data_IF_204561599832
#
_entry.id   IF_204561599832
#
_cell.length_a   1.000
_cell.length_b   1.000
_cell.length_c   1.000
_cell.angle_alpha   90.00
_cell.angle_beta   90.00
_cell.angle_gamma   90.00
#
_symmetry.space_group_name_H-M   'P 1'
#
loop_
_entity.id
_entity.type
_entity.pdbx_description
1 polymer ?
#
# COMPACT_ATOMS: atom_id res chain seq x y z
N UNK A 1 -65.23 48.23 21.71
CA UNK A 1 -64.99 47.15 21.72
C UNK A 1 -63.94 46.94 20.05
N UNK A 2 -62.65 47.55 20.67
CA UNK A 2 -61.88 47.10 21.55
C UNK A 2 -61.30 46.01 21.65
N UNK A 3 -59.95 44.88 21.64
CA UNK A 3 -59.51 44.05 21.97
C UNK A 3 -58.51 43.97 21.12
N UNK A 4 -57.47 45.19 21.43
CA UNK A 4 -55.91 45.07 21.91
C UNK A 4 -55.17 43.99 21.61
N UNK A 5 -53.75 45.40 21.20
CA UNK A 5 -52.34 45.08 20.63
C UNK A 5 -51.98 44.57 22.14
N UNK A 6 -51.32 43.45 22.17
CA UNK A 6 -50.19 42.89 23.09
C UNK A 6 -48.87 42.93 22.60
N UNK A 7 -48.09 43.70 23.45
CA UNK A 7 -46.53 44.12 23.70
C UNK A 7 -45.27 43.30 22.85
N UNK A 8 -44.87 43.29 22.22
CA UNK A 8 -43.56 42.73 21.79
C UNK A 8 -42.29 43.10 23.04
N UNK A 9 -42.29 41.99 23.85
CA UNK A 9 -40.91 41.61 24.87
C UNK A 9 -40.00 41.34 24.32
N UNK A 10 -38.56 41.54 24.58
CA UNK A 10 -37.28 41.32 23.65
C UNK A 10 -36.72 40.18 24.52
N UNK A 11 -37.04 38.79 23.76
CA UNK A 11 -36.37 37.44 24.55
C UNK A 11 -34.71 37.49 23.57
N UNK A 12 -33.58 38.48 24.74
CA UNK A 12 -32.46 38.52 24.28
C UNK A 12 -31.67 38.99 25.30
N UNK A 13 -31.01 37.14 26.29
CA UNK A 13 -30.13 37.47 27.37
C UNK A 13 -30.22 36.15 27.49
N UNK A 14 -31.09 35.11 27.63
CA UNK A 14 -30.71 33.64 27.85
C UNK A 14 -30.01 32.42 27.13
N UNK A 15 -29.82 33.32 25.90
CA UNK A 15 -29.25 32.47 24.87
C UNK A 15 -27.59 32.16 24.58
N UNK A 16 -27.08 33.50 25.71
CA UNK A 16 -25.96 33.72 25.88
C UNK A 16 -25.24 33.07 27.24
N UNK A 17 -25.96 32.53 28.03
CA UNK A 17 -25.62 31.41 29.15
C UNK A 17 -25.17 30.17 29.15
N UNK A 18 -25.66 29.68 27.88
CA UNK A 18 -25.64 28.24 27.68
C UNK A 18 -24.18 28.62 26.85
N UNK A 19 -23.57 29.12 26.30
CA UNK A 19 -22.43 29.11 25.38
C UNK A 19 -20.80 29.07 26.37
N UNK A 20 -20.97 29.37 27.58
CA UNK A 20 -19.93 29.38 28.66
C UNK A 20 -19.81 27.90 29.46
N UNK A 21 -20.57 26.54 29.51
CA UNK A 21 -20.46 25.47 30.00
C UNK A 21 -19.69 24.54 29.50
N UNK A 22 -19.18 24.63 28.49
CA UNK A 22 -18.22 23.11 27.86
C UNK A 22 -16.66 23.80 27.31
N UNK A 23 -16.34 24.76 27.84
CA UNK A 23 -15.13 25.00 27.33
C UNK A 23 -14.04 24.27 28.36
N UNK A 24 -13.54 23.14 28.10
CA UNK A 24 -12.20 22.58 28.83
C UNK A 24 -11.37 23.26 27.44
N UNK A 25 -10.34 24.09 27.64
CA UNK A 25 -9.69 24.88 26.53
C UNK A 25 -8.43 22.96 26.80
N UNK A 26 -8.29 22.82 25.58
CA UNK A 26 -7.91 21.57 25.42
C UNK A 26 -6.04 22.16 25.34
N UNK A 27 -5.56 22.55 26.42
CA UNK A 27 -3.64 23.44 25.89
C UNK A 27 -3.07 22.69 25.15
N UNK A 28 -3.05 23.54 23.42
CA UNK A 28 -2.12 23.20 22.77
C UNK A 28 -0.44 23.09 23.36
N UNK A 29 -0.38 21.75 23.68
CA UNK A 29 1.04 21.28 24.09
C UNK A 29 2.03 21.61 22.81
N UNK A 30 3.46 22.47 23.04
CA UNK A 30 3.91 22.51 22.02
C UNK A 30 4.53 21.73 21.07
N UNK A 31 4.47 21.69 20.12
CA UNK A 31 4.92 20.42 18.98
C UNK A 31 6.03 19.81 19.61
N UNK A 32 5.91 18.01 20.08
CA UNK A 32 6.97 17.34 20.43
C UNK A 32 7.97 17.58 19.29
N UNK A 33 9.23 17.84 19.65
CA UNK A 33 9.97 17.12 19.08
C UNK A 33 11.07 15.74 18.55
N UNK A 34 11.36 15.77 17.75
CA UNK A 34 12.06 14.34 17.36
C UNK A 34 13.59 14.17 19.01
N UNK A 35 14.24 15.15 18.98
CA UNK A 35 14.64 15.05 19.91
C UNK A 35 14.37 15.35 21.30
N UNK A 36 13.27 15.59 21.88
CA UNK A 36 12.67 14.95 22.91
C UNK A 36 11.84 13.59 22.75
N UNK A 37 12.19 13.12 21.93
CA UNK A 37 11.31 11.65 21.89
C UNK A 37 12.79 10.65 22.33
N UNK A 38 13.95 11.72 22.29
CA UNK A 38 14.92 10.18 22.83
C UNK A 38 15.96 10.24 21.33
N UNK A 39 15.72 10.56 20.54
CA UNK A 39 16.31 10.32 19.60
C UNK A 39 17.36 11.15 18.96
N UNK A 40 18.47 10.04 18.62
CA UNK A 40 19.80 10.82 18.77
C UNK A 40 20.31 11.78 17.62
N UNK A 41 21.23 13.27 17.71
CA UNK A 41 21.00 14.04 17.12
C UNK A 41 21.26 13.86 15.07
N UNK A 42 22.46 13.06 15.01
CA UNK A 42 22.36 12.21 13.93
C UNK A 42 21.15 11.32 13.04
N UNK A 43 20.53 11.04 13.85
CA UNK A 43 18.53 10.61 13.24
C UNK A 43 18.04 12.29 13.23
N UNK A 44 17.97 12.84 14.29
CA UNK A 44 17.23 14.04 13.80
C UNK A 44 17.40 14.77 12.66
N UNK A 45 19.21 15.54 12.82
CA UNK A 45 18.92 15.84 11.50
C UNK A 45 19.31 15.29 10.07
N UNK A 46 18.89 13.29 9.93
CA UNK A 46 18.19 12.95 8.84
C UNK A 46 16.86 12.93 8.81
N UNK A 47 16.13 13.55 9.66
CA UNK A 47 14.69 13.63 9.68
C UNK A 47 14.55 14.94 9.38
N UNK A 48 15.09 15.70 9.79
CA UNK A 48 15.04 17.01 8.78
C UNK A 48 15.40 17.26 7.86
N UNK A 49 16.42 16.40 7.04
CA UNK A 49 17.17 16.66 5.88
C UNK A 49 15.69 15.55 4.95
N UNK A 50 14.98 14.30 5.81
CA UNK A 50 14.14 14.18 4.76
C UNK A 50 12.63 15.06 4.79
N UNK A 51 12.78 16.44 5.15
CA UNK A 51 11.54 16.98 5.24
C UNK A 51 10.84 16.66 6.74
N UNK A 52 10.83 15.94 8.11
CA UNK A 52 9.72 15.59 8.85
C UNK A 52 10.47 16.60 9.85
N UNK A 53 9.40 17.57 9.43
CA UNK A 53 10.06 18.54 10.83
C UNK A 53 9.15 18.67 11.85
N UNK A 54 7.92 17.64 12.17
CA UNK A 54 7.72 16.82 13.75
C UNK A 54 7.06 15.78 13.59
N UNK A 55 7.65 14.78 14.87
CA UNK A 55 6.96 13.16 15.23
C UNK A 55 5.39 13.74 14.76
N UNK A 56 5.30 12.52 13.74
CA UNK A 56 4.03 11.90 13.72
C UNK A 56 3.13 11.78 15.29
N UNK A 57 1.91 11.20 15.73
CA UNK A 57 0.92 11.06 16.74
C UNK A 57 1.34 9.69 17.54
N UNK A 58 1.74 8.90 16.55
CA UNK A 58 2.32 7.66 16.33
C UNK A 58 3.36 7.09 16.92
N UNK A 59 4.92 8.39 16.16
CA UNK A 59 5.61 8.24 16.56
C UNK A 59 6.14 9.01 17.86
N UNK A 60 5.95 10.18 18.02
CA UNK A 60 5.48 10.63 19.58
C UNK A 60 5.41 9.81 20.50
N UNK A 61 3.78 8.81 20.57
CA UNK A 61 3.62 7.97 21.43
C UNK A 61 4.83 6.89 21.43
N UNK A 62 4.96 6.19 20.13
CA UNK A 62 5.68 4.85 20.15
C UNK A 62 7.01 4.81 20.56
N UNK A 63 7.32 5.71 19.93
CA UNK A 63 9.14 5.90 19.94
C UNK A 63 9.99 6.29 21.19
N UNK A 64 10.05 6.44 22.04
CA UNK A 64 9.90 6.27 23.81
C UNK A 64 9.89 4.96 24.50
N UNK A 65 8.66 4.01 23.76
CA UNK A 65 8.49 2.80 24.53
C UNK A 65 9.43 2.09 23.73
N UNK A 66 9.97 1.86 22.44
CA UNK A 66 10.45 1.17 21.82
C UNK A 66 11.85 1.39 22.06
N UNK A 67 12.30 2.64 22.31
CA UNK A 67 13.93 2.98 22.72
C UNK A 67 13.99 2.33 24.08
N UNK A 68 13.26 2.63 24.97
CA UNK A 68 13.19 1.68 26.01
C UNK A 68 13.41 0.31 26.46
N UNK A 69 12.97 -0.39 24.98
CA UNK A 69 13.59 -1.68 24.69
C UNK A 69 12.36 -2.34 25.36
N UNK A 70 11.19 -1.80 24.86
CA UNK A 70 9.45 -2.68 25.62
C UNK A 70 9.30 -2.72 23.73
N UNK A 71 8.16 -4.02 23.96
CA UNK A 71 7.69 -4.42 22.95
C UNK A 71 6.48 -3.47 22.71
N UNK A 72 6.25 -2.75 21.28
CA UNK A 72 5.35 -2.11 21.05
C UNK A 72 4.25 -2.40 19.70
N UNK A 73 2.95 -2.41 20.14
CA UNK A 73 1.67 -2.30 19.27
C UNK A 73 1.23 -1.40 18.78
N UNK A 74 1.61 -0.51 17.53
CA UNK A 74 0.94 0.62 16.95
C UNK A 74 -0.14 0.43 15.93
N UNK A 75 -1.07 0.94 16.32
CA UNK A 75 -2.37 0.95 15.25
C UNK A 75 -2.64 2.26 14.97
N UNK A 76 -2.66 1.89 13.77
CA UNK A 76 -2.80 3.12 13.24
C UNK A 76 -2.85 3.17 11.15
N UNK A 77 -3.53 4.01 10.48
CA UNK A 77 -3.24 3.86 9.42
C UNK A 77 -2.22 4.23 8.06
N UNK A 78 -2.38 3.61 7.31
CA UNK A 78 -0.88 3.96 6.12
C UNK A 78 -1.02 5.56 6.05
N UNK A 79 0.44 5.71 6.31
CA UNK A 79 1.00 7.28 6.13
C UNK A 79 0.67 7.96 7.10
N UNK A 80 0.62 7.41 8.37
CA UNK A 80 0.53 7.78 9.83
C UNK A 80 1.94 7.68 10.15
N UNK A 81 2.95 7.44 9.49
CA UNK A 81 4.62 7.30 10.09
C UNK A 81 5.05 6.25 11.04
N UNK A 82 3.79 5.08 10.72
CA UNK A 82 4.22 3.60 11.55
C UNK A 82 5.99 3.51 11.11
N UNK A 83 6.03 3.26 10.08
CA UNK A 83 7.38 2.75 9.34
C UNK A 83 9.02 3.74 10.25
N UNK A 84 9.07 5.17 10.03
CA UNK A 84 9.71 5.59 11.31
C UNK A 84 9.54 5.73 12.31
N UNK A 85 8.39 5.54 13.09
CA UNK A 85 8.16 5.06 14.78
C UNK A 85 8.92 3.59 15.03
N UNK A 86 9.49 2.76 14.37
CA UNK A 86 9.82 1.43 14.42
C UNK A 86 11.06 1.71 13.90
N UNK A 87 11.21 2.34 12.94
CA UNK A 87 12.44 2.20 12.23
C UNK A 87 13.87 3.16 12.84
N UNK A 88 13.18 4.33 13.33
CA UNK A 88 14.45 5.20 14.36
C UNK A 88 15.16 4.34 15.38
N UNK A 89 14.18 4.10 16.48
CA UNK A 89 14.75 3.05 17.98
C UNK A 89 15.83 2.06 17.30
N UNK A 90 15.13 1.71 15.90
CA UNK A 90 16.21 0.07 15.56
C UNK A 90 17.49 0.17 15.24
N UNK A 91 17.61 1.75 14.13
CA UNK A 91 18.70 2.39 13.40
C UNK A 91 19.54 3.08 15.09
N UNK A 92 18.82 3.81 15.73
CA UNK A 92 19.68 3.93 16.97
C UNK A 92 20.15 3.55 17.46
N UNK A 93 19.91 2.07 17.82
CA UNK A 93 20.48 0.91 18.76
C UNK A 93 21.95 0.00 17.41
N UNK A 94 21.68 0.17 16.13
CA UNK A 94 22.70 -0.24 15.27
C UNK A 94 23.63 1.02 15.34
N UNK A 95 23.30 2.45 15.53
CA UNK A 95 24.44 3.86 15.67
C UNK A 95 25.08 3.17 16.80
N UNK A 96 24.71 3.06 18.35
CA UNK A 96 25.68 2.57 19.58
C UNK A 96 26.64 1.71 19.18
N UNK A 97 26.78 0.89 17.91
CA UNK A 97 27.33 -0.09 17.66
C UNK A 97 28.87 0.46 16.68
N UNK A 98 29.69 1.41 16.76
CA UNK A 98 31.02 1.72 16.22
C UNK A 98 31.48 0.88 15.25
N UNK A 99 31.85 1.18 14.28
CA UNK A 99 33.04 1.01 13.04
C UNK A 99 32.36 -0.48 12.48
N UNK A 100 31.59 -0.72 12.35
CA UNK A 100 30.67 -1.90 11.01
C UNK A 100 29.94 -1.37 9.98
N UNK A 101 29.83 -1.37 8.78
CA UNK A 101 29.37 -1.28 7.62
C UNK A 101 27.74 -1.89 7.88
N UNK A 102 26.91 -1.17 7.90
CA UNK A 102 25.82 -1.32 7.90
C UNK A 102 24.92 -1.79 6.85
N UNK A 103 24.87 -3.30 6.64
CA UNK A 103 24.37 -3.76 5.48
C UNK A 103 22.74 -4.31 5.81
N UNK A 104 22.54 -4.00 4.67
CA UNK A 104 20.69 -4.12 4.49
C UNK A 104 20.29 -5.44 3.54
N UNK A 105 19.12 -6.03 3.42
CA UNK A 105 19.25 -7.19 2.37
C UNK A 105 17.80 -7.17 2.36
N UNK A 106 17.31 -7.05 0.79
CA UNK A 106 15.68 -7.37 0.55
C UNK A 106 15.11 -8.13 0.30
N UNK A 107 14.42 -9.25 0.77
CA UNK A 107 14.24 -10.57 0.67
C UNK A 107 12.75 -10.96 0.04
N UNK A 108 12.47 -10.78 -1.46
CA UNK A 108 10.74 -10.70 -1.79
C UNK A 108 10.94 -11.63 -2.98
N UNK A 109 9.84 -11.92 -3.27
CA UNK A 109 9.29 -12.44 -4.58
C UNK A 109 9.44 -11.83 -5.65
N UNK A 110 9.79 -12.45 -7.20
CA UNK A 110 9.85 -12.01 -7.90
C UNK A 110 11.25 -11.53 -8.45
N UNK A 111 12.42 -11.52 -7.26
CA UNK A 111 13.82 -11.54 -8.20
C UNK A 111 14.62 -12.43 -7.84
N UNK A 112 15.58 -12.70 -8.57
CA UNK A 112 16.42 -13.97 -8.32
C UNK A 112 17.35 -14.45 -7.34
N UNK A 113 16.78 -15.48 -6.97
CA UNK A 113 17.20 -15.94 -5.80
C UNK A 113 18.64 -16.27 -5.27
N UNK A 114 19.61 -15.82 -6.56
CA UNK A 114 21.51 -16.17 -6.52
C UNK A 114 21.55 -14.66 -5.89
N UNK A 115 20.65 -13.36 -6.50
CA UNK A 115 20.89 -11.84 -5.99
C UNK A 115 20.67 -11.91 -4.56
N UNK A 116 19.80 -12.28 -3.92
CA UNK A 116 19.37 -12.29 -2.71
C UNK A 116 20.27 -13.17 -1.86
N UNK A 117 20.63 -14.35 -2.07
CA UNK A 117 21.91 -15.34 -1.78
C UNK A 117 22.94 -14.41 -1.55
N UNK A 118 23.74 -14.06 -2.76
CA UNK A 118 24.96 -13.04 -2.59
C UNK A 118 24.70 -12.03 -1.31
N UNK A 119 23.56 -11.15 -1.60
CA UNK A 119 22.96 -10.23 0.00
C UNK A 119 23.26 -10.62 1.05
N UNK A 120 22.67 -11.86 0.97
CA UNK A 120 22.82 -12.44 2.39
C UNK A 120 24.22 -12.84 2.89
N UNK A 121 24.75 -13.44 1.92
CA UNK A 121 26.71 -13.44 2.16
C UNK A 121 27.20 -13.01 2.85
N UNK A 122 27.09 -11.05 2.78
CA UNK A 122 27.14 -10.16 2.90
C UNK A 122 26.82 -9.74 4.70
N UNK A 123 26.32 -10.78 5.26
CA UNK A 123 25.85 -10.86 6.31
C UNK A 123 25.39 -9.21 6.96
N UNK A 124 23.71 -8.89 6.43
CA UNK A 124 23.14 -7.63 6.91
C UNK A 124 22.25 -7.76 8.17
N UNK A 125 22.41 -6.50 9.23
CA UNK A 125 22.53 -6.07 10.38
C UNK A 125 20.69 -6.09 9.98
N UNK A 126 20.05 -5.75 9.14
CA UNK A 126 18.72 -5.37 8.68
C UNK A 126 18.64 -6.34 7.55
N UNK A 127 17.40 -7.24 7.70
CA UNK A 127 16.57 -7.91 6.60
C UNK A 127 15.17 -7.51 6.85
N UNK A 128 14.47 -7.13 5.18
CA UNK A 128 13.40 -6.82 4.82
C UNK A 128 12.80 -7.61 3.92
N UNK A 129 11.66 -8.24 4.08
CA UNK A 129 11.40 -9.57 3.57
C UNK A 129 9.86 -9.75 3.14
N UNK A 130 9.09 -10.54 2.63
CA UNK A 130 7.66 -11.14 2.47
C UNK A 130 7.88 -12.06 3.17
N UNK A 131 7.12 -12.68 4.02
CA UNK A 131 6.90 -14.14 5.01
C UNK A 131 7.69 -15.67 3.59
N UNK A 132 6.90 -15.93 3.09
CA UNK A 132 7.30 -16.89 2.05
C UNK A 132 8.36 -16.74 1.65
N UNK A 133 8.64 -15.89 1.29
CA UNK A 133 10.35 -15.17 0.81
C UNK A 133 11.61 -15.84 1.68
N UNK A 134 11.31 -14.64 3.22
CA UNK A 134 12.05 -15.20 4.68
C UNK A 134 12.24 -16.84 4.66
N UNK A 135 11.23 -17.33 4.49
CA UNK A 135 11.05 -18.91 5.16
C UNK A 135 12.06 -19.69 3.47
N UNK A 136 11.97 -19.35 2.27
CA UNK A 136 12.56 -19.96 1.64
C UNK A 136 13.99 -19.96 1.92
N UNK A 137 14.55 -18.86 2.50
CA UNK A 137 16.31 -18.48 2.56
C UNK A 137 16.30 -18.82 4.03
N UNK A 138 15.43 -19.12 4.99
CA UNK A 138 16.06 -19.75 6.34
C UNK A 138 15.85 -21.58 6.09
N UNK A 139 15.37 -21.96 4.75
CA UNK A 139 15.27 -23.52 4.85
C UNK A 139 16.16 -23.81 3.83
N UNK A 140 16.27 -22.99 2.96
CA UNK A 140 16.92 -23.51 1.85
C UNK A 140 18.25 -22.65 1.61
N UNK A 141 18.95 -22.08 2.38
CA UNK A 141 20.05 -20.85 2.34
C UNK A 141 21.48 -21.60 3.34
N UNK A 142 22.28 -21.81 3.17
CA UNK A 142 22.97 -22.58 3.81
C UNK A 142 24.01 -21.30 4.75
N UNK A 143 23.95 -21.24 6.04
CA UNK A 143 24.44 -20.04 6.51
C UNK A 143 23.71 -18.79 7.26
N UNK A 144 22.05 -18.87 6.44
CA UNK A 144 21.41 -17.66 7.19
C UNK A 144 20.52 -18.58 8.19
N UNK A 145 20.55 -17.43 9.17
CA UNK A 145 19.75 -17.30 10.20
C UNK A 145 19.33 -16.73 11.18
N UNK A 146 18.25 -16.51 11.96
CA UNK A 146 17.96 -15.51 12.81
C UNK A 146 17.91 -15.34 14.12
N UNK A 147 19.00 -16.65 14.31
CA UNK A 147 19.67 -17.11 15.97
C UNK A 147 20.11 -15.45 16.54
N UNK A 148 20.56 -14.80 15.84
CA UNK A 148 20.56 -13.28 16.56
C UNK A 148 19.87 -12.28 16.45
N UNK A 149 18.67 -12.54 15.93
CA UNK A 149 17.92 -11.51 16.04
C UNK A 149 17.44 -10.77 17.60
N UNK A 150 17.71 -9.42 17.16
CA UNK A 150 16.99 -9.02 18.26
C UNK A 150 15.99 -7.86 18.18
N UNK A 151 15.89 -7.94 16.97
CA UNK A 151 14.09 -6.51 16.53
C UNK A 151 13.42 -8.05 15.10
N UNK A 152 12.45 -7.82 16.08
CA UNK A 152 11.13 -8.39 14.86
C UNK A 152 10.43 -7.33 14.82
N UNK A 153 9.76 -6.65 13.80
CA UNK A 153 8.95 -5.86 12.96
C UNK A 153 7.82 -6.53 12.20
N UNK A 154 6.36 -6.90 12.77
CA UNK A 154 5.64 -6.94 11.86
C UNK A 154 4.47 -5.82 11.28
N UNK A 155 5.20 -4.99 10.35
CA UNK A 155 4.30 -4.55 9.80
C UNK A 155 3.27 -4.84 8.93
N UNK A 156 1.69 -3.71 8.72
CA UNK A 156 1.04 -4.49 8.25
C UNK A 156 0.49 -5.76 8.04
N UNK A 157 0.28 -5.96 9.84
CA UNK A 157 -0.06 -7.37 10.61
C UNK A 157 -1.35 -8.09 10.14
N UNK A 158 -2.67 -7.47 9.58
CA UNK A 158 -3.56 -7.65 9.50
C UNK A 158 -3.16 -8.29 7.74
N UNK A 159 -2.74 -7.54 6.99
CA UNK A 159 -2.51 -8.45 5.42
C UNK A 159 -1.12 -9.45 5.78
N UNK A 160 -0.59 -9.25 6.75
CA UNK A 160 0.31 -10.70 7.19
C UNK A 160 -0.55 -12.00 7.53
N UNK A 161 -1.46 -11.58 7.96
CA UNK A 161 -2.62 -12.65 8.04
C UNK A 161 -3.54 -13.14 7.55
N UNK A 162 -3.34 -13.02 5.92
CA UNK A 162 -4.11 -13.48 5.10
C UNK A 162 -3.58 -15.10 4.81
N UNK A 163 -4.68 -15.96 4.47
CA UNK A 163 -4.47 -17.46 4.78
C UNK A 163 -3.11 -18.17 3.62
N UNK A 164 -3.08 -17.09 3.25
CA UNK A 164 -1.73 -17.68 2.25
C UNK A 164 -0.47 -17.04 3.13
N UNK A 165 -0.02 -16.34 3.82
CA UNK A 165 1.14 -16.16 4.33
C UNK A 165 1.12 -16.86 6.06
N UNK A 166 -0.24 -17.09 6.49
CA UNK A 166 0.18 -17.81 8.06
C UNK A 166 1.07 -18.89 8.53
N UNK A 167 0.86 -19.66 7.38
CA UNK A 167 1.99 -20.78 7.87
C UNK A 167 3.31 -20.21 8.00
N UNK A 168 3.73 -19.43 7.13
CA UNK A 168 5.39 -19.03 6.44
C UNK A 168 5.61 -18.30 8.16
N UNK A 169 4.33 -17.67 8.18
CA UNK A 169 4.95 -16.66 9.81
C UNK A 169 4.55 -17.76 11.05
N UNK A 170 4.05 -18.49 11.03
CA UNK A 170 4.22 -19.34 12.24
C UNK A 170 5.10 -20.52 11.85
N UNK A 171 5.48 -20.63 10.96
CA UNK A 171 6.79 -21.34 10.79
C UNK A 171 8.13 -20.39 11.14
N UNK A 172 8.11 -19.35 10.58
CA UNK A 172 9.26 -18.36 11.27
C UNK A 172 9.36 -18.09 12.42
N UNK A 173 8.00 -18.06 12.77
CA UNK A 173 8.41 -17.26 14.56
C UNK A 173 8.62 -18.41 15.83
N UNK A 174 8.07 -19.74 15.12
CA UNK A 174 9.01 -21.01 15.94
C UNK A 174 10.38 -21.27 15.48
N UNK A 175 10.96 -20.34 15.02
CA UNK A 175 12.78 -20.82 14.93
C UNK A 175 13.19 -19.34 14.91
N UNK A 176 12.36 -18.22 15.26
CA UNK A 176 13.67 -17.08 15.98
C UNK A 176 13.43 -16.82 17.56
N UNK A 177 14.74 -16.34 17.83
CA UNK A 177 14.40 -16.43 19.81
C UNK A 177 13.81 -16.00 20.02
N UNK A 178 13.16 -16.35 21.20
CA UNK A 178 12.10 -15.50 22.10
C UNK A 178 12.50 -14.67 22.63
N UNK A 179 13.53 -14.48 23.17
CA UNK A 179 14.40 -12.86 23.76
C UNK A 179 14.99 -12.16 22.45
N UNK A 180 13.92 -11.32 22.23
CA UNK A 180 14.10 -10.14 21.32
C UNK A 180 12.84 -9.16 21.40
N UNK A 181 13.36 -7.87 21.53
CA UNK A 181 12.60 -6.83 20.78
C UNK A 181 11.40 -7.17 20.02
N UNK A 182 10.06 -6.76 20.01
CA UNK A 182 8.90 -7.54 18.68
C UNK A 182 7.93 -6.03 18.95
N UNK A 183 7.75 -5.46 17.12
CA UNK A 183 7.06 -4.32 17.48
C UNK A 183 6.17 -4.96 15.89
N UNK A 184 4.62 -5.11 16.55
CA UNK A 184 3.49 -5.15 15.70
C UNK A 184 2.64 -3.92 14.93
N UNK A 185 2.43 -3.51 14.04
CA UNK A 185 2.12 -2.57 13.61
C UNK A 185 1.46 -3.32 12.17
N UNK A 186 -0.34 -2.26 12.45
CA UNK A 186 -1.55 -2.84 11.97
C UNK A 186 -2.23 -1.62 11.81
N UNK A 187 -2.72 -1.94 10.84
CA UNK A 187 -4.36 -0.93 10.49
C UNK A 187 -5.41 -1.48 11.45
N UNK A 188 -5.78 -2.69 11.62
CA UNK A 188 -6.80 -3.10 12.40
C UNK A 188 -6.41 -3.80 13.31
N UNK A 189 -7.10 -3.89 14.10
CA UNK A 189 -6.54 -4.93 15.17
C UNK A 189 -7.75 -5.78 15.26
N UNK A 190 -7.85 -6.95 14.20
CA UNK A 190 -8.81 -8.12 14.25
C UNK A 190 -8.47 -9.15 15.40
N UNK A 191 -8.99 -10.24 15.38
CA UNK A 191 -8.88 -11.41 16.84
C UNK A 191 -7.91 -12.00 15.93
N UNK A 192 -7.45 -11.77 14.81
CA UNK A 192 -6.37 -12.73 14.43
C UNK A 192 -4.59 -12.00 14.64
N UNK A 193 -5.30 -10.56 14.28
CA UNK A 193 -3.95 -10.15 15.14
C UNK A 193 -4.21 -9.69 16.42
N UNK A 194 -5.26 -10.31 17.25
CA UNK A 194 -4.85 -10.46 18.97
C UNK A 194 -4.40 -11.76 19.08
N UNK A 195 -4.32 -12.79 18.00
CA UNK A 195 -3.50 -14.07 18.30
C UNK A 195 -2.70 -13.80 18.06
N UNK A 196 -2.00 -13.36 16.99
CA UNK A 196 -0.71 -13.31 16.89
C UNK A 196 0.45 -12.35 17.41
N UNK A 197 -0.54 -11.44 18.37
CA UNK A 197 -0.23 -10.40 19.49
C UNK A 197 0.29 -11.59 20.77
N UNK A 198 -0.65 -12.38 20.77
CA UNK A 198 -0.37 -13.31 22.04
C UNK A 198 0.69 -14.20 21.72
N UNK A 199 1.20 -14.94 20.47
CA UNK A 199 1.74 -15.32 19.96
C UNK A 199 3.47 -14.93 20.27
N UNK A 200 4.08 -13.78 20.07
CA UNK A 200 4.82 -13.43 19.27
C UNK A 200 4.97 -11.77 20.24
N UNK A 201 4.72 -11.07 21.19
CA UNK A 201 4.76 -10.18 22.07
C UNK A 201 4.90 -10.44 23.52
N UNK A 202 5.44 -10.08 24.05
CA UNK A 202 5.91 -9.56 26.18
C UNK A 202 5.60 -8.29 26.44
N UNK A 203 4.31 -8.23 27.10
CA UNK A 203 4.09 -7.12 28.26
C UNK A 203 4.18 -5.98 27.01
N UNK A 204 3.32 -5.91 25.63
CA UNK A 204 3.62 -4.92 24.60
C UNK A 204 2.76 -3.32 25.30
N UNK A 205 3.42 -2.15 24.87
CA UNK A 205 2.51 -1.25 25.07
C UNK A 205 1.99 -1.19 23.75
N UNK A 206 1.01 -0.83 24.02
CA UNK A 206 0.34 -0.49 22.48
C UNK A 206 -0.43 0.67 22.80
N UNK A 207 -0.08 1.64 21.54
CA UNK A 207 -0.14 2.96 21.40
C UNK A 207 -1.15 2.86 20.20
N UNK A 208 -2.42 3.34 20.27
CA UNK A 208 -3.42 3.50 19.26
C UNK A 208 -3.59 5.20 18.67
N UNK A 209 -3.41 5.39 18.22
CA UNK A 209 -3.76 6.60 17.42
C UNK A 209 -5.26 6.53 16.86
N UNK A 210 -6.02 7.11 17.51
CA UNK A 210 -7.77 7.36 17.52
C UNK A 210 -8.28 7.35 16.25
N UNK A 211 -8.54 6.81 15.41
CA UNK A 211 -9.59 7.45 14.01
C UNK A 211 -10.86 7.14 14.91
N UNK A 212 -11.44 8.20 14.97
CA UNK A 212 -12.70 8.21 14.61
C UNK A 212 -12.22 8.30 12.60
N UNK A 213 -12.88 7.42 11.95
CA UNK A 213 -12.90 7.78 10.70
C UNK A 213 -13.06 8.35 10.08
N UNK A 214 -12.72 9.85 10.75
CA UNK A 214 -12.22 11.42 9.93
C UNK A 214 -11.46 10.65 8.93
N UNK A 215 -11.00 10.25 7.88
CA UNK A 215 -10.42 10.38 6.91
C UNK A 215 -10.11 11.72 7.14
N UNK A 216 -8.85 12.49 7.39
CA UNK A 216 -8.38 13.50 8.22
C UNK A 216 -8.98 14.78 7.37
N UNK A 217 -9.48 15.40 8.43
CA UNK A 217 -10.18 16.67 8.11
C UNK A 217 -9.59 17.39 6.50
N UNK A 218 -8.86 17.06 5.73
CA UNK A 218 -8.36 17.48 4.45
C UNK A 218 -8.62 16.68 3.45
N UNK A 219 -8.91 15.47 3.49
CA UNK A 219 -9.43 14.96 2.46
C UNK A 219 -10.74 15.09 1.31
N UNK A 220 -10.41 15.51 0.79
CA UNK A 220 -11.72 16.17 -0.14
C UNK A 220 -12.13 14.81 -0.88
N UNK A 221 -13.52 14.23 -1.27
CA UNK A 221 -13.93 13.45 -1.94
C UNK A 221 -15.08 13.75 -2.65
N UNK A 222 -15.21 12.98 -3.99
CA UNK A 222 -16.29 13.45 -5.00
C UNK A 222 -17.14 12.18 -5.41
N UNK A 223 -18.02 11.64 -5.71
CA UNK A 223 -18.90 11.03 -6.09
C UNK A 223 -19.17 10.82 -7.18
N UNK A 224 -18.62 9.99 -8.23
CA UNK A 224 -19.59 10.02 -9.86
C UNK A 224 -20.91 8.75 -9.83
N UNK A 225 -22.07 8.95 -10.33
CA UNK A 225 -22.89 7.64 -10.37
C UNK A 225 -22.73 7.65 -11.54
N UNK A 226 -22.41 6.31 -12.15
CA UNK A 226 -22.02 6.33 -13.85
C UNK A 226 -22.95 5.26 -13.96
N UNK A 227 -23.40 4.97 -15.43
CA UNK A 227 -23.70 3.73 -16.46
C UNK A 227 -22.50 3.01 -16.24
N UNK A 228 -22.56 1.88 -15.91
CA UNK A 228 -21.01 0.91 -16.31
C UNK A 228 -20.35 0.67 -17.55
N UNK A 229 -21.56 1.32 -19.02
CA UNK A 229 -20.90 1.39 -19.86
C UNK A 229 -20.54 2.40 -20.70
N UNK A 230 -20.86 3.53 -19.97
CA UNK A 230 -20.25 4.64 -20.14
C UNK A 230 -19.13 5.54 -18.91
N UNK A 231 -18.46 4.22 -18.25
CA UNK A 231 -17.90 4.23 -17.34
C UNK A 231 -15.85 5.01 -17.81
N UNK A 232 -15.27 4.47 -18.56
CA UNK A 232 -14.64 5.14 -19.31
C UNK A 232 -14.72 6.15 -19.77
N UNK A 233 -15.98 6.79 -20.41
CA UNK A 233 -15.80 8.11 -20.70
C UNK A 233 -15.49 9.07 -19.21
N UNK A 234 -16.75 8.95 -18.43
CA UNK A 234 -16.52 9.54 -17.12
C UNK A 234 -14.71 9.68 -16.96
N UNK A 235 -14.09 8.35 -16.18
CA UNK A 235 -12.94 8.22 -16.14
C UNK A 235 -12.44 9.51 -17.08
N UNK A 236 -12.66 9.67 -18.34
CA UNK A 236 -11.91 10.75 -19.33
C UNK A 236 -12.03 12.00 -19.00
N UNK A 237 -13.54 12.22 -18.62
CA UNK A 237 -13.83 13.40 -18.39
C UNK A 237 -13.56 13.45 -16.98
N UNK A 238 -12.84 13.07 -16.07
CA UNK A 238 -12.26 13.46 -14.43
C UNK A 238 -10.72 13.94 -14.86
N UNK A 239 -10.06 12.86 -15.67
CA UNK A 239 -8.86 13.24 -16.04
C UNK A 239 -8.68 14.37 -16.90
N UNK A 240 -9.51 14.97 -17.62
CA UNK A 240 -9.00 16.23 -18.41
C UNK A 240 -10.04 17.51 -17.40
N UNK A 241 -10.08 17.26 -16.45
CA UNK A 241 -10.15 18.71 -15.58
C UNK A 241 -9.23 18.81 -14.51
N UNK A 242 -8.16 17.74 -14.46
CA UNK A 242 -6.90 17.72 -13.51
C UNK A 242 -5.71 17.34 -14.75
N UNK A 243 -5.67 18.25 -15.51
CA UNK A 243 -4.01 18.28 -16.17
C UNK A 243 -3.10 18.17 -15.02
N UNK A 244 -2.17 17.49 -15.51
CA UNK A 244 -0.30 17.62 -14.53
C UNK A 244 -0.70 17.62 -13.38
N UNK A 245 -1.74 16.97 -12.70
CA UNK A 245 -1.64 16.06 -11.34
C UNK A 245 -1.21 14.37 -11.01
N UNK A 246 -0.52 14.30 -10.70
CA UNK A 246 -0.20 12.73 -10.52
C UNK A 246 -0.98 12.22 -9.63
N UNK A 247 -1.65 11.38 -10.74
CA UNK A 247 -2.92 10.63 -10.28
C UNK A 247 -2.76 9.01 -10.23
N UNK A 248 -3.17 8.09 -9.62
CA UNK A 248 -3.29 6.95 -9.09
C UNK A 248 -5.06 5.99 -9.75
N UNK A 249 -5.13 5.37 -10.35
CA UNK A 249 -6.60 5.07 -10.53
C UNK A 249 -6.58 3.55 -10.55
N UNK A 250 -7.55 2.97 -9.59
CA UNK A 250 -7.43 2.16 -9.26
C UNK A 250 -8.49 0.93 -9.76
N UNK A 251 -8.23 0.09 -10.40
CA UNK A 251 -9.05 -1.02 -11.50
C UNK A 251 -9.21 -2.92 -10.55
N UNK A 252 -10.27 -3.07 -10.46
CA UNK A 252 -9.72 -4.34 -9.89
C UNK A 252 -9.31 -5.74 -10.10
N UNK A 253 -8.89 -5.60 -12.06
CA UNK A 253 -8.10 -7.08 -12.68
C UNK A 253 -6.90 -6.30 -12.95
N UNK A 254 -5.76 -7.32 -13.11
CA UNK A 254 -4.65 -6.78 -13.80
C UNK A 254 -4.84 -6.62 -15.31
N UNK A 255 -5.78 -7.79 -16.14
CA UNK A 255 -5.77 -7.12 -17.13
C UNK A 255 -6.39 -5.72 -17.27
N UNK A 256 -7.21 -5.02 -16.38
CA UNK A 256 -7.88 -3.77 -16.85
C UNK A 256 -6.58 -3.00 -16.41
N UNK A 257 -5.46 -3.24 -15.74
CA UNK A 257 -4.71 -2.37 -15.67
C UNK A 257 -4.06 -2.19 -16.87
N UNK A 258 -3.98 -3.14 -17.66
CA UNK A 258 -2.98 -3.03 -19.12
C UNK A 258 -3.94 -2.68 -20.08
N UNK A 259 -4.99 -3.25 -20.08
CA UNK A 259 -6.13 -2.68 -21.56
C UNK A 259 -6.73 -0.72 -20.76
N UNK A 260 -6.46 0.06 -19.80
CA UNK A 260 -7.02 1.20 -19.43
C UNK A 260 -5.88 2.09 -19.87
N UNK A 261 -4.75 1.34 -19.31
CA UNK A 261 -3.19 2.25 -19.61
C UNK A 261 -2.90 2.38 -21.01
N UNK A 262 -3.21 1.39 -22.00
CA UNK A 262 -3.12 1.19 -23.16
C UNK A 262 -3.93 2.16 -23.92
N UNK A 263 -5.51 2.22 -23.81
CA UNK A 263 -6.43 3.00 -24.22
C UNK A 263 -6.25 4.83 -23.86
N UNK A 264 -5.56 4.98 -22.33
CA UNK A 264 -5.19 5.99 -21.48
C UNK A 264 -3.83 6.55 -22.84
N UNK A 265 -3.04 5.79 -22.84
CA UNK A 265 -2.03 6.24 -23.81
C UNK A 265 -2.13 6.61 -25.35
N UNK A 266 -3.68 5.81 -26.13
CA UNK A 266 -4.21 6.13 -27.57
C UNK A 266 -4.21 7.85 -27.25
N UNK A 267 -5.05 7.61 -26.27
CA UNK A 267 -5.75 9.17 -25.93
C UNK A 267 -4.47 9.99 -25.70
N UNK A 268 -3.40 9.91 -25.81
CA UNK A 268 -2.32 11.01 -25.59
C UNK A 268 -2.28 11.31 -23.78
N UNK A 269 -2.87 10.32 -22.79
CA UNK A 269 -2.29 10.58 -21.63
C UNK A 269 -0.98 9.94 -21.47
N UNK A 270 -0.05 10.19 -20.56
CA UNK A 270 1.11 9.64 -19.84
C UNK A 270 0.73 8.93 -19.16
N UNK A 271 0.24 7.25 -19.87
CA UNK A 271 -0.46 6.75 -18.66
C UNK A 271 0.53 5.27 -18.39
N UNK A 272 0.62 4.72 -17.09
CA UNK A 272 1.61 3.59 -16.67
C UNK A 272 0.69 2.68 -16.16
N UNK A 273 0.74 1.09 -16.18
CA UNK A 273 0.07 0.19 -15.51
C UNK A 273 0.96 -0.29 -14.54
N UNK A 274 0.50 -0.73 -13.09
CA UNK A 274 1.55 -1.89 -12.22
C UNK A 274 0.05 -2.19 -11.60
N UNK A 275 1.27 -4.47 -11.79
CA UNK A 275 0.02 -5.02 -11.46
C UNK A 275 0.63 -6.27 -10.92
N UNK A 276 0.31 -7.41 -10.14
CA UNK A 276 1.16 -8.14 -9.52
C UNK A 276 1.81 -8.99 -10.71
N UNK A 277 1.14 -9.21 -11.91
CA UNK A 277 1.61 -10.15 -12.60
C UNK A 277 2.77 -9.40 -13.03
N UNK A 278 3.27 -8.18 -12.92
CA UNK A 278 4.67 -7.49 -14.06
C UNK A 278 5.81 -8.16 -13.04
N UNK A 279 7.11 -8.15 -13.70
CA UNK A 279 8.23 -8.35 -12.89
C UNK A 279 8.65 -7.56 -11.90
N UNK A 280 9.86 -7.93 -11.09
CA UNK A 280 9.96 -6.62 -9.86
C UNK A 280 10.51 -6.01 -10.75
N UNK A 281 11.40 -6.35 -12.22
CA UNK A 281 11.91 -5.15 -12.42
C UNK A 281 11.32 -4.12 -12.88
N UNK A 282 10.01 -4.73 -14.20
CA UNK A 282 9.26 -3.65 -14.62
C UNK A 282 8.16 -2.99 -13.31
N UNK A 283 7.99 -3.41 -12.25
CA UNK A 283 7.09 -2.48 -11.62
C UNK A 283 7.82 -1.81 -11.01
N UNK A 284 9.40 -1.88 -10.84
CA UNK A 284 10.21 -0.58 -10.09
C UNK A 284 10.59 0.28 -11.54
N UNK A 285 10.50 -0.57 -12.91
CA UNK A 285 10.89 0.85 -13.78
C UNK A 285 9.46 1.79 -14.10
N UNK A 286 8.62 0.78 -13.72
CA UNK A 286 6.83 1.73 -14.16
C UNK A 286 7.00 2.72 -13.04
N UNK A 287 7.43 2.28 -11.73
CA UNK A 287 7.14 3.53 -10.14
C UNK A 287 8.15 4.61 -10.40
N UNK A 288 9.58 4.38 -11.01
CA UNK A 288 10.35 5.24 -10.79
C UNK A 288 9.71 6.51 -11.89
N UNK A 289 9.24 5.76 -13.17
CA UNK A 289 8.50 6.62 -14.64
C UNK A 289 7.38 7.72 -13.78
N UNK A 290 6.97 7.25 -12.68
CA UNK A 290 5.93 7.59 -12.00
C UNK A 290 6.29 8.73 -11.29
N UNK A 291 7.70 8.31 -10.03
CA UNK A 291 7.90 9.27 -9.15
C UNK A 291 8.75 10.47 -10.19
N UNK A 292 9.70 10.35 -11.29
CA UNK A 292 10.33 11.03 -12.07
C UNK A 292 8.86 12.02 -12.75
N UNK A 293 8.02 11.95 -13.20
CA UNK A 293 6.97 12.75 -13.52
C UNK A 293 6.73 12.41 -15.02
N UNK A 294 7.53 11.25 -15.65
CA UNK A 294 7.73 10.61 -16.96
C UNK A 294 6.15 10.12 -17.46
N UNK A 295 5.80 9.97 -16.24
CA UNK A 295 3.94 9.47 -16.59
C UNK A 295 3.56 9.78 -15.13
N UNK A 296 1.90 10.59 -15.31
CA UNK A 296 1.41 11.25 -14.61
C UNK A 296 -0.16 10.08 -13.70
N UNK A 297 -0.03 9.07 -14.39
CA UNK A 297 -1.18 8.66 -14.43
C UNK A 297 -0.67 7.04 -14.13
N UNK A 298 -0.52 6.66 -12.95
CA UNK A 298 -0.81 5.27 -12.49
C UNK A 298 -1.61 4.11 -12.64
N UNK A 299 -1.91 3.27 -13.12
CA UNK A 299 -3.21 2.69 -13.54
C UNK A 299 -2.32 1.14 -12.39
N UNK A 300 -3.55 0.95 -11.49
CA UNK A 300 -2.94 -0.34 -11.08
C UNK A 300 -4.17 -1.01 -9.74
N UNK A 301 -3.99 -1.77 -9.22
CA UNK A 301 -4.84 -3.17 -8.77
C UNK A 301 -4.42 -2.90 -6.93
N UNK A 302 -5.25 -3.20 -6.00
CA UNK A 302 -5.32 -3.19 -4.83
C UNK A 302 -3.39 -4.04 -4.42
N UNK A 303 -3.55 -5.32 -5.24
CA UNK A 303 -2.17 -6.03 -4.53
C UNK A 303 -1.26 -5.38 -5.44
N UNK A 304 -1.11 -4.77 -6.31
CA UNK A 304 0.26 -4.27 -6.80
C UNK A 304 0.03 -2.79 -5.97
N UNK A 305 -0.65 -2.12 -5.23
CA UNK A 305 -0.61 -0.86 -4.65
C UNK A 305 0.09 -1.01 -2.93
N UNK A 306 -0.29 -2.45 -2.35
CA UNK A 306 -0.24 -2.37 -1.08
C UNK A 306 1.29 -3.02 -0.92
N UNK A 307 2.16 -2.07 0.44
CA UNK A 307 3.63 -1.99 0.51
C UNK A 307 4.23 -1.42 -0.39
N UNK A 308 3.90 -0.51 -1.48
CA UNK A 308 4.99 0.41 -1.91
C UNK A 308 4.49 1.98 -1.56
N UNK A 309 5.70 2.47 -1.10
CA UNK A 309 5.48 4.31 -0.42
C UNK A 309 5.54 4.83 -1.56
N UNK A 310 4.46 5.15 -2.49
CA UNK A 310 4.41 6.15 -3.63
C UNK A 310 4.06 7.38 -2.88
N UNK A 311 4.92 8.26 -3.15
CA UNK A 311 4.86 10.27 -2.42
C UNK A 311 4.36 10.79 -4.24
N UNK A 312 3.60 11.81 -2.99
CA UNK A 312 3.19 12.65 -4.18
C UNK A 312 2.01 12.30 -5.28
N UNK A 313 1.31 12.13 -4.54
CA UNK A 313 -0.07 11.79 -5.46
C UNK A 313 -0.95 12.61 -5.03
N UNK A 314 -1.35 13.26 -6.14
CA UNK A 314 -2.42 14.31 -5.75
C UNK A 314 -3.74 13.86 -5.73
N UNK A 315 -3.89 13.02 -6.90
CA UNK A 315 -5.91 12.37 -6.81
C UNK A 315 -5.71 10.91 -6.71
N UNK A 316 -6.57 10.35 -6.19
CA UNK A 316 -6.87 9.37 -6.41
C UNK A 316 -8.15 8.46 -6.73
N UNK A 317 -8.53 8.21 -7.86
CA UNK A 317 -9.66 7.75 -9.09
C UNK A 317 -9.79 6.30 -8.49
N UNK A 318 -10.54 5.86 -8.17
CA UNK A 318 -11.38 4.73 -7.81
C UNK A 318 -12.11 4.36 -9.05
N UNK A 319 -11.69 3.95 -9.58
CA UNK A 319 -12.25 3.47 -11.52
C UNK A 319 -13.20 2.12 -11.16
N UNK A 320 -12.60 1.14 -10.37
CA UNK A 320 -13.16 0.09 -9.98
C UNK A 320 -13.44 0.40 -8.37
N UNK A 321 -14.88 0.20 -7.65
CA UNK A 321 -15.08 0.79 -6.57
C UNK A 321 -14.91 -0.55 -5.59
N UNK A 322 -13.88 -0.31 -4.57
CA UNK A 322 -13.34 -1.04 -3.85
C UNK A 322 -14.62 -1.99 -3.26
N UNK A 323 -14.45 -3.41 -3.25
CA UNK A 323 -15.21 -4.48 -2.41
C UNK A 323 -15.74 -4.49 -0.94
N UNK A 324 -15.05 -3.86 -0.54
CA UNK A 324 -14.63 -3.82 1.17
C UNK A 324 -14.34 -2.38 1.57
N UNK A 325 -15.01 -2.21 2.61
CA UNK A 325 -14.46 -0.70 3.32
C UNK A 325 -13.25 -0.06 3.39
N UNK A 326 -12.03 -1.29 4.03
CA UNK A 326 -10.64 -1.35 4.61
C UNK A 326 -10.02 -0.75 3.43
N UNK A 327 -10.32 -1.59 1.78
CA UNK A 327 -9.37 -1.36 0.29
C UNK A 327 -10.08 0.53 0.26
N UNK A 328 -11.41 0.83 0.41
CA UNK A 328 -11.21 1.90 0.28
C UNK A 328 -10.02 3.30 0.67
N UNK A 329 -10.33 2.79 2.37
CA UNK A 329 -8.93 3.51 2.96
C UNK A 329 -7.81 3.41 2.86
N UNK A 330 -7.52 2.47 2.27
CA UNK A 330 -5.89 2.01 1.70
C UNK A 330 -5.89 2.67 0.09
N UNK A 331 -7.03 2.93 -0.23
CA UNK A 331 -6.60 3.19 -1.51
C UNK A 331 -6.44 4.88 -1.51
N UNK A 332 -7.99 5.55 -0.90
CA UNK A 332 -7.88 7.19 -0.76
C UNK A 332 -6.78 7.67 0.04
N UNK A 333 -6.40 6.93 1.66
CA UNK A 333 -4.84 7.07 1.97
C UNK A 333 -3.26 6.98 1.22
N UNK A 334 -3.69 6.68 -0.09
CA UNK A 334 -2.40 7.28 -1.67
C UNK A 334 -2.17 8.54 -0.90
N UNK A 335 -3.57 9.03 -1.14
CA UNK A 335 -3.46 10.89 -0.93
C UNK A 335 -3.85 11.13 0.30
N UNK A 336 -3.54 12.31 0.45
CA UNK A 336 -3.75 12.97 1.87
C UNK A 336 -2.31 12.25 2.59
N UNK A 337 -0.71 12.72 2.68
CA UNK A 337 -0.15 12.07 3.56
C UNK A 337 0.66 13.43 4.38
N UNK A 338 0.93 13.12 5.50
CA UNK A 338 1.80 14.15 6.21
C UNK A 338 1.34 15.63 5.94
N UNK A 339 0.26 15.76 6.19
CA UNK A 339 -0.42 17.30 6.16
C UNK A 339 -1.02 17.80 4.92
N UNK A 340 -1.18 16.93 3.63
CA UNK A 340 -1.64 17.86 2.46
C UNK A 340 -2.82 17.22 2.08
N UNK A 341 -3.47 17.89 1.74
CA UNK A 341 -4.79 18.11 0.82
C UNK A 341 -5.20 16.95 -0.02
N UNK A 342 -5.71 15.85 0.51
CA UNK A 342 -6.01 14.83 -0.60
C UNK A 342 -6.57 14.78 -1.39
N UNK A 343 -6.96 14.76 -2.45
CA UNK A 343 -8.38 14.24 -3.10
C UNK A 343 -8.84 13.33 -3.88
N UNK A 344 -10.40 12.85 -3.90
CA UNK A 344 -10.37 10.83 -3.88
C UNK A 344 -11.76 11.21 -4.73
N UNK A 345 -11.57 10.60 -6.01
CA UNK A 345 -13.00 10.12 -7.19
C UNK A 345 -13.48 8.81 -6.94
N UNK A 346 -14.92 8.46 -6.77
CA UNK A 346 -15.41 7.30 -6.62
C UNK A 346 -15.76 7.05 -8.11
N UNK A 347 -15.66 6.49 -9.01
CA UNK A 347 -17.02 6.35 -10.11
C UNK A 347 -17.65 4.96 -9.53
N UNK A 348 -18.81 5.00 -9.37
CA UNK A 348 -19.80 3.87 -8.92
C UNK A 348 -20.82 3.30 -9.95
N UNK A 349 -20.54 2.81 -10.53
CA UNK A 349 -21.53 2.16 -10.99
C UNK A 349 -22.94 1.36 -10.80
N UNK A 350 -24.32 0.60 -11.51
CA UNK A 350 -25.10 -0.02 -10.72
C UNK A 350 -24.91 -1.01 -10.17
N UNK A 351 -23.49 -1.67 -9.85
CA UNK A 351 -23.19 -3.06 -9.17
C UNK A 351 -22.63 -2.78 -8.37
N UNK A 352 -22.25 -1.57 -8.18
CA UNK A 352 -20.92 -1.07 -6.84
C UNK A 352 -21.72 -0.36 -5.98
N UNK A 353 -22.91 -0.16 -5.65
CA UNK A 353 -23.97 0.85 -5.08
C UNK A 353 -23.66 0.16 -3.42
N UNK A 354 -24.17 -0.77 -3.52
CA UNK A 354 -24.03 -1.90 -2.36
C UNK A 354 -23.15 -1.57 -1.19
N UNK A 355 -21.64 -1.79 -2.17
CA UNK A 355 -20.12 -1.76 -1.67
C UNK A 355 -20.04 -0.04 -1.43
N UNK A 356 -20.41 0.74 -1.92
CA UNK A 356 -20.65 2.08 -1.43
C UNK A 356 -21.05 2.88 -0.39
N UNK A 357 -22.36 2.09 -0.50
CA UNK A 357 -22.80 3.04 0.63
C UNK A 357 -22.22 1.78 1.98
N UNK A 358 -21.75 0.78 2.01
CA UNK A 358 -21.28 0.00 3.00
C UNK A 358 -20.11 0.55 3.33
N UNK A 359 -19.60 1.10 2.65
CA UNK A 359 -18.09 2.28 2.89
C UNK A 359 -18.94 3.95 3.38
N UNK A 360 -19.60 4.11 3.02
CA UNK A 360 -19.87 5.24 3.22
C UNK A 360 -20.51 5.39 4.77
N UNK A 361 -21.16 4.51 5.38
CA UNK A 361 -21.59 3.96 6.79
C UNK A 361 -20.36 3.42 7.69
N UNK A 362 -19.32 2.89 7.24
CA UNK A 362 -17.94 2.25 7.85
C UNK A 362 -17.29 3.57 8.49
N UNK A 363 -17.54 5.14 7.35
CA UNK A 363 -16.56 6.19 7.44
C UNK A 363 -17.95 7.06 8.36
N UNK A 364 -19.01 6.48 9.48
CA UNK A 364 -19.52 7.39 9.95
C UNK A 364 -20.99 7.61 9.28
N UNK A 365 -20.75 7.64 8.58
CA UNK A 365 -22.46 7.71 7.49
C UNK A 365 -22.52 9.40 7.19
N UNK A 366 -21.54 9.95 6.93
CA UNK A 366 -21.45 11.15 6.41
C UNK A 366 -21.28 10.53 4.36
N UNK A 367 -22.10 11.59 3.71
CA UNK A 367 -22.57 11.34 2.69
C UNK A 367 -21.18 12.03 1.70
N UNK A 368 -21.11 10.84 0.94
CA UNK A 368 -19.72 11.70 -0.23
C UNK A 368 -21.12 12.13 -1.17
N UNK A 369 -20.11 13.72 -1.24
CA UNK A 369 -20.96 14.38 -2.37
C UNK A 369 -20.96 14.15 -3.76
N UNK A 370 -22.19 13.80 -4.62
CA UNK A 370 -22.16 13.61 -5.70
C UNK A 370 -21.58 14.78 -6.60
N UNK A 371 -21.14 14.41 -7.72
CA UNK A 371 -21.03 15.48 -8.74
C UNK A 371 -21.71 14.95 -10.00
N UNK A 372 -22.78 15.83 -9.89
CA UNK A 372 -23.74 15.88 -10.95
C UNK A 372 -22.72 16.61 -12.59
N UNK A 373 -22.73 15.95 -13.63
CA UNK A 373 -22.33 15.83 -15.21
C UNK A 373 -23.15 15.89 -16.08
N UNK A 374 -23.21 16.89 -17.02
CA UNK A 374 -23.99 16.75 -18.20
C UNK A 374 -24.05 15.33 -19.04
N UNK A 375 -24.37 14.76 -18.96
CA UNK A 375 -24.67 13.59 -20.20
C UNK A 375 -24.33 13.75 -21.07
N UNK A 376 -24.41 14.55 -22.05
CA UNK A 376 -23.99 15.42 -23.60
C UNK A 376 -22.47 15.45 -23.49
N UNK A 377 -22.12 16.42 -22.23
CA UNK A 377 -20.07 16.64 -22.47
C UNK A 377 -19.85 14.91 -22.13
N UNK A 378 -20.22 13.87 -21.81
CA UNK A 378 -20.36 12.73 -21.75
C UNK A 378 -20.22 12.23 -23.04
N UNK A 379 -21.17 12.07 -23.77
CA UNK A 379 -21.19 11.38 -25.26
C UNK A 379 -20.64 12.33 -26.11
N UNK A 380 -20.12 13.22 -25.94
CA UNK A 380 -19.26 13.60 -27.35
C UNK A 380 -18.03 12.77 -27.22
N UNK A 381 -17.46 12.41 -25.62
CA UNK A 381 -16.53 11.16 -25.82
C UNK A 381 -16.12 10.27 -26.17
N UNK A 382 -17.51 9.77 -26.20
CA UNK A 382 -17.92 8.18 -26.20
C UNK A 382 -17.71 7.54 -27.81
N UNK A 383 -17.55 8.24 -28.23
CA UNK A 383 -16.76 7.67 -30.17
C UNK A 383 -15.22 7.54 -29.96
N UNK A 384 -14.76 8.60 -29.46
CA UNK A 384 -13.22 8.84 -29.49
C UNK A 384 -12.56 7.95 -28.41
N UNK A 385 -13.13 7.20 -27.39
CA UNK A 385 -12.94 6.54 -26.24
C UNK A 385 -13.53 5.04 -26.62
N UNK A 386 -14.77 4.59 -27.05
CA UNK A 386 -14.70 3.57 -27.54
C UNK A 386 -13.69 3.09 -28.79
N UNK A 387 -13.65 3.45 -30.02
CA UNK A 387 -12.54 3.69 -31.20
C UNK A 387 -10.95 3.02 -30.08
N UNK A 388 -10.80 3.79 -29.15
CA UNK A 388 -9.09 3.91 -28.55
C UNK A 388 -8.87 2.47 -28.02
N UNK A 389 -10.80 2.26 -27.22
CA UNK A 389 -10.36 1.00 -26.49
C UNK A 389 -10.74 -0.10 -27.40
N UNK A 390 -11.10 -0.37 -28.35
CA UNK A 390 -10.96 -1.37 -29.54
C UNK A 390 -9.31 -1.20 -30.02
N UNK A 391 -8.52 -0.56 -30.27
CA UNK A 391 -7.64 -0.22 -30.67
C UNK A 391 -6.61 -1.12 -29.63
N UNK A 392 -6.69 -0.78 -28.41
CA UNK A 392 -5.92 -0.99 -27.16
C UNK A 392 -6.28 -2.58 -26.77
N UNK A 393 -7.94 -3.43 -26.83
CA UNK A 393 -8.20 -4.79 -27.08
C UNK A 393 -7.63 -5.08 -28.02
N UNK A 394 -7.59 -4.60 -29.37
CA UNK A 394 -6.81 -5.70 -30.55
C UNK A 394 -4.86 -5.61 -30.41
N UNK A 395 -4.08 -4.64 -29.49
CA UNK A 395 -3.26 -4.43 -29.48
C UNK A 395 -2.54 -5.36 -28.03
N UNK A 396 -3.65 -5.73 -26.82
CA UNK A 396 -3.60 -6.98 -26.00
C UNK A 396 -3.31 -8.60 -26.62
N UNK A 397 -4.54 -8.45 -27.46
CA UNK A 397 -4.53 -9.70 -28.61
C UNK A 397 -3.46 -10.22 -29.23
N UNK A 398 -2.90 -9.45 -29.52
CA UNK A 398 -1.82 -9.50 -30.92
C UNK A 398 -0.42 -9.91 -29.81
N UNK A 399 -0.31 -9.35 -28.86
CA UNK A 399 0.72 -9.52 -27.90
C UNK A 399 0.76 -10.89 -27.32
N UNK A 400 -0.61 -10.99 -27.11
CA UNK A 400 -0.76 -12.74 -26.34
C UNK A 400 -0.46 -14.00 -27.21
N UNK A 401 -0.87 -13.36 -28.72
CA UNK A 401 -1.02 -14.58 -30.04
C UNK A 401 0.94 -14.24 -29.60
N UNK A 402 1.48 -13.52 -29.83
CA UNK A 402 3.02 -13.51 -30.07
C UNK A 402 4.10 -14.16 -28.93
N UNK A 403 2.90 -14.07 -27.74
CA UNK A 403 3.95 -14.99 -26.50
C UNK A 403 3.48 -15.85 -26.46
N UNK A 404 2.57 -16.56 -27.31
CA UNK A 404 1.85 -18.01 -27.01
C UNK A 404 2.98 -18.66 -28.35
N UNK A 405 3.00 -17.91 -29.53
CA UNK A 405 3.79 -18.37 -30.51
C UNK A 405 5.33 -18.56 -30.11
N UNK A 406 6.03 -17.49 -29.24
CA UNK A 406 7.33 -17.29 -29.01
C UNK A 406 7.39 -18.80 -27.67
N UNK A 407 5.91 -19.31 -26.96
CA UNK A 407 6.25 -20.31 -25.94
C UNK A 407 6.53 -21.41 -27.16
N UNK A 408 5.12 -21.61 -27.78
CA UNK A 408 5.45 -22.66 -28.37
C UNK A 408 6.54 -23.12 -29.44
N UNK A 409 7.64 -21.84 -30.25
CA UNK A 409 8.54 -21.63 -31.02
C UNK A 409 9.77 -22.67 -29.68
N UNK A 410 9.68 -21.99 -28.11
CA UNK A 410 10.56 -22.72 -27.16
C UNK A 410 10.65 -23.82 -26.81
N UNK A 411 9.29 -24.35 -27.20
CA UNK A 411 8.88 -25.87 -26.27
C UNK A 411 9.56 -26.73 -27.13
N UNK A 412 9.36 -26.52 -28.86
CA UNK A 412 10.05 -27.14 -30.09
C UNK A 412 11.09 -27.27 -29.78
N UNK A 413 11.69 -25.95 -29.39
CA UNK A 413 13.45 -26.39 -29.32
C UNK A 413 13.74 -27.11 -27.91
N UNK A 414 12.97 -27.52 -27.73
CA UNK A 414 13.40 -28.43 -25.83
C UNK A 414 13.17 -29.85 -26.53
N UNK A 415 12.54 -29.90 -27.65
CA UNK A 415 12.44 -31.72 -27.97
C UNK A 415 13.72 -32.45 -29.07
N UNK A 416 14.73 -31.22 -29.37
CA UNK A 416 15.70 -31.48 -30.41
C UNK A 416 17.30 -31.70 -29.90
N UNK A 417 17.38 -31.75 -28.51
CA UNK A 417 18.39 -32.23 -28.09
C UNK A 417 18.33 -33.29 -27.34
N UNK A 418 18.33 -34.52 -27.47
CA UNK A 418 18.86 -36.03 -26.54
C UNK A 418 19.93 -36.45 -27.47
N UNK A 419 20.99 -36.64 -26.61
CA UNK A 419 22.22 -37.57 -26.95
C UNK A 419 22.28 -38.81 -27.47
N UNK A 420 22.71 -39.28 -28.40
CA UNK A 420 22.80 -40.56 -28.99
C UNK A 420 23.71 -41.37 -28.02
N UNK A 421 23.18 -42.38 -27.19
CA UNK A 421 24.01 -42.99 -26.31
C UNK A 421 24.37 -43.82 -27.11
N UNK A 422 25.44 -44.71 -26.29
CA UNK A 422 26.56 -45.62 -27.29
C UNK A 422 25.86 -46.97 -26.72
N UNK A 423 25.88 -47.66 -27.48
CA UNK A 423 25.39 -49.21 -27.39
C UNK A 423 26.99 -49.99 -26.82
N UNK A 424 26.87 -50.59 -26.17
CA UNK A 424 27.86 -51.14 -25.30
C UNK A 424 27.13 -52.96 -25.71
N UNK A 425 29.19 -53.43 -26.11
CA UNK A 425 28.95 -54.40 -26.54
C UNK A 425 29.01 -55.67 -25.68
N UNK A 426 27.92 -56.73 -25.87
CA UNK A 426 27.93 -57.84 -25.66
C UNK A 426 28.45 -59.24 -26.67
N UNK A 427 29.32 -59.94 -26.02
CA UNK A 427 29.92 -61.15 -26.67
C UNK A 427 29.47 -61.89 -27.18
N UNK A 428 29.54 -62.68 -28.54
CA UNK A 428 29.51 -63.90 -29.01
C UNK A 428 30.48 -64.45 -29.09
N UNK A 429 30.79 -65.70 -28.12
CA UNK A 429 31.70 -66.75 -27.75
C UNK A 429 31.53 -67.81 -28.66
N UNK A 430 31.87 -68.49 -29.70
CA UNK A 430 31.48 -69.86 -30.32
C UNK A 430 32.47 -70.64 -29.80
N UNK A 431 32.28 -71.63 -29.33
CA UNK A 431 33.29 -72.62 -30.11
C UNK A 431 32.50 -74.01 -29.53
N UNK A 432 32.10 -75.25 -30.88
CA UNK A 432 31.97 -76.55 -30.84
C UNK A 432 33.86 -76.64 -30.43
N UNK A 433 33.86 -77.77 -29.80
CA UNK A 433 35.22 -78.69 -29.97
C UNK A 433 36.49 -77.93 -28.99
#
# INVERSE_FOLDING_TARGET
MEVEIASREPMGEEAEERREAMGEEVEEEAPTTFAELGVCPELVEACDAMGWKAPTRIQAEAIPFALQGRDVIGVGQTGSGKTAAFALPIIQALLEHEHRPRFFACLIGGIPRTSQTISLAKRPHVVVGTPGRLLDHLTNTKGFSFNKLKYLVLDEADDLLKVEFQKAVDDILNVIPKERRTFLFSATMTEKVKKLRRACLKNPVKVEVASKYSLVDILRQELYVVPAKYKDCYLIHVLNKMPGSMIMVFVRTCESTRLLALMLRNLRFKAISISGQMSQDKRLGALNRFRTRDCNILVCTDVASRGLDIQGVDVVINYDFPLNSKDYIHRVGRTARAGQSGYAVSLVNQFEGEFFKLTEQFLGGEKIPARKVDADEIMILHERIYNSKRIALKTMNESGYHKRMRRRMEDDEEEVESPVSSRSRSSKKSRRR
#
